data_IF_994302624103
#
_entry.id   IF_994302624103
#
_cell.length_a   1.000
_cell.length_b   1.000
_cell.length_c   1.000
_cell.angle_alpha   90.00
_cell.angle_beta   90.00
_cell.angle_gamma   90.00
#
_symmetry.space_group_name_H-M   'P 1'
#
loop_
_entity.id
_entity.type
_entity.pdbx_description
1 polymer ?
#
# COMPACT_ATOMS: atom_id res chain seq x y z
N UNK A 1 -28.77 -12.77 29.84
CA UNK A 1 -28.26 -11.38 29.26
C UNK A 1 -27.16 -11.00 29.05
N UNK A 2 -26.43 -10.61 27.34
CA UNK A 2 -25.65 -10.70 26.96
C UNK A 2 -24.19 -10.31 27.76
N UNK A 3 -23.25 -11.48 28.30
CA UNK A 3 -22.07 -10.80 28.10
C UNK A 3 -21.48 -10.41 27.76
N UNK A 4 -21.75 -9.99 25.97
CA UNK A 4 -20.83 -9.32 24.74
C UNK A 4 -21.29 -7.91 24.75
N UNK A 5 -22.61 -7.84 25.36
CA UNK A 5 -22.99 -6.25 25.25
C UNK A 5 -22.21 -5.46 27.06
N UNK A 6 -21.97 -6.26 28.04
CA UNK A 6 -20.59 -4.90 28.72
C UNK A 6 -19.66 -4.85 27.73
N UNK A 7 -18.59 -5.92 27.63
CA UNK A 7 -17.61 -6.36 26.70
C UNK A 7 -17.41 -4.49 25.36
N UNK A 8 -18.52 -5.32 24.47
CA UNK A 8 -18.80 -3.66 23.50
C UNK A 8 -18.43 -2.33 24.18
N UNK A 9 -19.14 -2.01 25.25
CA UNK A 9 -19.48 -0.64 25.69
C UNK A 9 -17.87 -0.02 25.69
N UNK A 10 -17.02 -0.73 26.09
CA UNK A 10 -15.80 0.05 25.94
C UNK A 10 -15.31 0.07 24.31
N UNK A 11 -15.48 -0.56 23.24
CA UNK A 11 -14.97 -1.02 22.28
C UNK A 11 -15.62 0.01 21.26
N UNK A 12 -17.09 0.24 21.98
CA UNK A 12 -17.57 1.56 21.32
C UNK A 12 -18.06 3.07 21.79
N UNK A 13 -16.87 3.58 22.84
CA UNK A 13 -16.73 4.25 23.25
C UNK A 13 -16.69 5.69 21.86
N UNK A 14 -17.47 6.81 21.95
CA UNK A 14 -17.41 7.78 20.98
C UNK A 14 -15.77 8.28 21.09
N UNK A 15 -15.00 8.51 22.13
CA UNK A 15 -13.85 8.65 22.01
C UNK A 15 -12.63 7.86 21.78
N UNK A 16 -12.89 6.40 21.27
CA UNK A 16 -12.47 6.10 21.68
C UNK A 16 -11.96 5.54 19.61
N UNK A 17 -13.05 5.67 18.95
CA UNK A 17 -13.12 5.72 17.43
C UNK A 17 -11.98 6.28 16.76
N UNK A 18 -11.65 7.46 17.39
CA UNK A 18 -10.89 7.79 16.59
C UNK A 18 -9.12 7.66 16.47
N UNK A 19 -9.54 7.14 17.73
CA UNK A 19 -7.87 6.23 18.08
C UNK A 19 -7.88 5.11 17.34
N UNK A 20 -9.02 4.14 17.23
CA UNK A 20 -8.48 3.02 16.39
C UNK A 20 -8.62 3.26 14.90
N UNK A 21 -9.32 4.42 14.41
CA UNK A 21 -9.58 4.66 13.11
C UNK A 21 -8.00 5.23 12.78
N UNK A 22 -7.31 6.16 13.74
CA UNK A 22 -6.35 6.65 12.97
C UNK A 22 -5.11 5.48 13.19
N UNK A 23 -4.81 5.25 13.98
CA UNK A 23 -3.84 3.40 14.33
C UNK A 23 -4.55 2.83 12.61
N UNK A 24 -5.25 2.44 12.63
CA UNK A 24 -6.04 1.52 11.82
C UNK A 24 -5.25 1.69 10.14
N UNK A 25 -5.45 3.38 10.15
CA UNK A 25 -5.16 3.88 8.52
C UNK A 25 -3.46 3.73 8.53
N UNK A 26 -3.06 4.21 9.48
CA UNK A 26 -1.80 4.36 9.51
C UNK A 26 -0.77 3.23 9.14
N UNK A 27 -1.16 1.62 9.59
CA UNK A 27 -1.02 0.18 9.69
C UNK A 27 -1.03 -0.21 8.41
N UNK A 28 -2.56 0.43 8.03
CA UNK A 28 -2.76 -0.30 6.49
C UNK A 28 -2.31 0.82 5.51
N UNK A 29 -2.32 1.86 6.02
CA UNK A 29 -1.41 2.72 4.94
C UNK A 29 0.79 2.65 4.88
N UNK A 30 1.00 2.23 5.84
CA UNK A 30 2.44 1.83 5.72
C UNK A 30 2.41 0.25 5.24
N UNK A 31 1.68 -0.71 5.93
CA UNK A 31 1.75 -2.07 4.86
C UNK A 31 1.67 -2.07 3.60
N UNK A 32 0.51 -0.94 2.82
CA UNK A 32 0.39 -0.96 1.47
C UNK A 32 1.59 -0.25 0.96
N UNK A 33 1.81 0.89 1.64
CA UNK A 33 3.00 1.39 0.91
C UNK A 33 4.16 0.90 0.70
N UNK A 34 4.85 -0.16 2.25
CA UNK A 34 6.04 -1.01 1.71
C UNK A 34 5.38 -2.18 1.05
N UNK A 35 4.20 -2.67 0.43
CA UNK A 35 3.97 -3.89 -0.35
C UNK A 35 4.28 -3.26 -1.80
N UNK A 36 3.88 -1.84 -2.13
CA UNK A 36 4.25 -0.84 -3.32
C UNK A 36 5.82 -0.86 -3.43
N UNK A 37 6.54 -0.23 -2.39
CA UNK A 37 7.78 -0.38 -2.85
C UNK A 37 8.91 -1.82 -2.96
N UNK A 38 8.20 -2.69 -2.44
CA UNK A 38 8.99 -4.19 -2.25
C UNK A 38 8.89 -4.57 -3.58
N UNK A 39 7.25 -4.12 -4.64
CA UNK A 39 7.02 -4.40 -6.15
C UNK A 39 7.60 -3.24 -6.91
N UNK A 40 8.83 -2.71 -6.27
CA UNK A 40 9.63 -1.35 -7.04
C UNK A 40 10.30 -2.27 -8.63
N UNK A 41 10.91 -1.25 -9.56
CA UNK A 41 11.34 -2.07 -10.48
C UNK A 41 13.10 -2.36 -10.39
N UNK A 42 13.52 -1.59 -9.35
CA UNK A 42 15.00 -1.87 -9.04
C UNK A 42 15.04 -2.96 -7.84
N UNK A 43 13.91 -3.71 -7.58
CA UNK A 43 13.62 -4.81 -6.33
C UNK A 43 13.37 -6.22 -6.97
N UNK A 44 14.70 -7.43 -7.23
CA UNK A 44 14.72 -8.51 -7.44
C UNK A 44 14.51 -9.41 -6.17
N UNK A 45 12.67 -10.14 -6.98
CA UNK A 45 12.70 -11.24 -5.31
C UNK A 45 12.54 -12.81 -6.03
N UNK A 46 12.68 -13.05 -7.30
CA UNK A 46 13.33 -14.23 -8.00
C UNK A 46 14.32 -14.13 -9.05
N UNK A 47 14.80 -15.00 -9.25
CA UNK A 47 15.46 -15.14 -10.18
C UNK A 47 15.09 -15.43 -11.78
N UNK A 48 14.45 -15.97 -11.85
CA UNK A 48 13.10 -16.04 -13.16
C UNK A 48 13.03 -14.09 -13.63
N UNK A 49 12.96 -13.66 -13.31
CA UNK A 49 12.94 -11.90 -13.40
C UNK A 49 13.96 -11.17 -12.81
N UNK A 50 15.05 -11.67 -13.05
CA UNK A 50 16.37 -10.93 -12.66
C UNK A 50 16.87 -9.02 -12.97
N UNK A 51 15.96 -8.65 -14.08
CA UNK A 51 15.69 -7.81 -14.48
C UNK A 51 14.68 -6.45 -14.81
N UNK A 52 13.83 -6.89 -13.68
CA UNK A 52 12.27 -6.09 -13.89
C UNK A 52 12.23 -4.77 -14.35
N UNK A 53 13.30 -4.01 -14.09
CA UNK A 53 13.65 -2.62 -15.13
C UNK A 53 13.50 -2.16 -16.73
N UNK A 54 13.61 -3.87 -17.03
CA UNK A 54 13.69 -3.66 -18.37
C UNK A 54 11.88 -3.81 -19.50
N UNK A 55 11.01 -4.55 -18.15
CA UNK A 55 9.88 -4.50 -18.65
C UNK A 55 9.11 -2.85 -18.66
N UNK A 56 9.45 -2.09 -18.22
CA UNK A 56 9.24 -0.38 -18.22
C UNK A 56 9.17 0.25 -19.90
N UNK A 57 8.15 0.91 -19.90
CA UNK A 57 8.01 1.44 -21.36
C UNK A 57 8.82 2.66 -20.84
N UNK A 58 9.47 3.21 -22.34
CA UNK A 58 9.32 5.27 -22.37
C UNK A 58 8.22 6.11 -21.82
N UNK A 59 7.02 5.58 -22.16
CA UNK A 59 5.95 6.10 -21.97
C UNK A 59 5.29 6.03 -20.98
N UNK A 60 6.02 5.43 -20.16
CA UNK A 60 5.05 4.84 -18.60
C UNK A 60 6.19 5.43 -17.85
N UNK A 61 5.25 5.62 -16.22
CA UNK A 61 5.75 6.16 -15.32
C UNK A 61 5.93 5.29 -14.09
N UNK A 62 6.84 5.14 -13.48
CA UNK A 62 7.36 4.29 -12.34
C UNK A 62 7.06 4.87 -10.83
N UNK A 63 6.78 5.95 -10.79
CA UNK A 63 6.47 6.92 -9.75
C UNK A 63 5.33 7.00 -9.40
N UNK A 64 4.92 7.22 -7.94
CA UNK A 64 3.45 7.15 -7.56
C UNK A 64 2.93 8.46 -7.92
N UNK A 65 4.01 9.64 -7.71
CA UNK A 65 3.45 10.62 -7.90
C UNK A 65 4.71 11.66 -8.83
N UNK A 66 3.86 12.40 -10.01
CA UNK A 66 4.90 13.58 -11.31
C UNK A 66 4.45 14.69 -11.50
N UNK A 67 5.12 15.74 -10.75
CA UNK A 67 4.48 16.98 -10.40
C UNK A 67 4.24 17.84 -12.22
N UNK A 68 5.66 17.64 -12.80
CA UNK A 68 5.87 18.39 -13.43
C UNK A 68 5.62 17.60 -15.28
N UNK A 69 6.00 16.03 -14.83
CA UNK A 69 6.50 15.03 -15.90
C UNK A 69 4.50 14.57 -16.15
N UNK A 70 4.58 14.27 -17.81
CA UNK A 70 3.41 13.48 -18.00
C UNK A 70 3.91 12.43 -18.75
N UNK A 71 3.13 11.54 -18.16
CA UNK A 71 3.54 9.96 -18.71
C UNK A 71 2.14 9.72 -19.20
N UNK A 72 1.99 8.77 -20.43
CA UNK A 72 0.29 8.50 -20.54
C UNK A 72 -0.11 6.95 -20.31
N UNK A 73 1.14 6.71 -18.98
CA UNK A 73 0.40 5.30 -18.13
C UNK A 73 0.99 5.23 -16.93
N UNK A 74 0.88 4.71 -16.36
CA UNK A 74 1.52 4.28 -14.94
C UNK A 74 2.13 2.44 -15.50
N UNK A 75 3.21 2.69 -14.74
CA UNK A 75 4.24 1.27 -14.60
C UNK A 75 3.52 0.51 -13.33
N UNK A 76 3.17 -0.85 -14.02
CA UNK A 76 2.56 -1.89 -12.90
C UNK A 76 3.29 -3.00 -13.08
N UNK A 77 3.99 -3.60 -11.70
CA UNK A 77 4.59 -4.80 -12.06
C UNK A 77 3.45 -6.13 -11.90
N UNK A 78 3.56 -6.73 -12.83
CA UNK A 78 3.37 -8.59 -13.73
C UNK A 78 3.66 -9.22 -12.84
N UNK A 79 5.06 -9.57 -13.10
CA UNK A 79 6.02 -10.27 -12.68
C UNK A 79 6.69 -10.33 -11.72
N UNK A 80 7.07 -10.88 -10.56
CA UNK A 80 7.60 -11.32 -9.38
C UNK A 80 9.43 -11.57 -9.91
#
# INVERSE_FOLDING_TARGET
MSLRKGFMRNWFAVEAIPMYAVVGLVVAGGGWYLARLARGPTVVWTKENPTPWNDIKADEGTKLLTVNQHFEKGWERRKL
#
